data_IF_857904261682
#
_entry.id   IF_857904261682
#
_cell.length_a   1.000
_cell.length_b   1.000
_cell.length_c   1.000
_cell.angle_alpha   90.00
_cell.angle_beta   90.00
_cell.angle_gamma   90.00
#
_symmetry.space_group_name_H-M   'P 1'
#
loop_
_entity.id
_entity.type
_entity.pdbx_description
1 polymer ?
#
# COMPACT_ATOMS: atom_id res chain seq x y z
N UNK A 1 -19.81 3.84 2.91
CA UNK A 1 -18.95 3.95 4.04
C UNK A 1 -17.56 4.27 3.64
N UNK A 2 -16.68 5.17 4.29
CA UNK A 2 -15.18 5.62 4.06
C UNK A 2 -14.32 4.57 4.27
N UNK A 3 -13.68 4.30 3.02
CA UNK A 3 -12.63 3.19 2.86
C UNK A 3 -10.91 3.79 3.67
N UNK A 4 -10.23 3.24 4.19
CA UNK A 4 -9.55 3.25 5.15
C UNK A 4 -8.07 2.84 4.15
N UNK A 5 -7.34 3.75 4.31
CA UNK A 5 -5.75 3.63 3.28
C UNK A 5 -4.57 3.28 4.21
N UNK A 6 -3.80 2.07 3.54
CA UNK A 6 -2.85 1.36 4.19
C UNK A 6 -1.68 1.61 3.36
N UNK A 7 -0.75 1.80 4.12
CA UNK A 7 0.60 2.14 2.98
C UNK A 7 2.17 1.48 3.63
N UNK A 8 2.66 1.02 2.48
CA UNK A 8 3.88 0.20 2.94
C UNK A 8 5.02 1.15 1.91
N UNK A 9 5.99 1.24 2.57
CA UNK A 9 7.42 1.60 2.18
C UNK A 9 8.07 0.66 2.35
N UNK A 10 9.12 0.76 1.33
CA UNK A 10 9.91 -0.93 1.59
C UNK A 10 10.53 -0.93 0.60
N UNK A 11 12.43 -1.39 0.74
CA UNK A 11 13.15 -0.95 -0.58
C UNK A 11 13.39 -2.50 -1.09
N UNK A 12 12.70 -2.37 -2.79
CA UNK A 12 13.28 -3.33 -3.26
C UNK A 12 12.15 -3.79 -4.21
N UNK A 13 11.99 -4.30 -5.09
CA UNK A 13 10.55 -4.60 -5.88
C UNK A 13 9.91 -6.17 -5.45
N UNK A 14 11.07 -6.48 -5.55
CA UNK A 14 11.11 -8.22 -5.14
C UNK A 14 10.40 -8.04 -3.30
N UNK A 15 10.66 -7.57 -2.61
CA UNK A 15 10.81 -7.43 -0.93
C UNK A 15 8.59 -6.59 -1.21
N UNK A 16 8.79 -5.96 -1.99
CA UNK A 16 7.45 -4.82 -1.84
C UNK A 16 6.20 -6.33 -2.53
N UNK A 17 6.58 -6.87 -3.32
CA UNK A 17 5.80 -8.19 -3.74
C UNK A 17 5.27 -8.91 -2.86
N UNK A 18 6.11 -9.27 -2.04
CA UNK A 18 6.03 -10.11 -1.08
C UNK A 18 4.93 -9.69 -0.07
N UNK A 19 5.65 -8.49 0.15
CA UNK A 19 4.65 -7.57 1.35
C UNK A 19 2.78 -7.65 0.79
N UNK A 20 3.09 -6.98 -0.68
CA UNK A 20 2.16 -6.67 -1.27
C UNK A 20 0.86 -8.52 -1.02
N UNK A 21 1.48 -9.32 -1.39
CA UNK A 21 1.16 -10.46 -1.95
C UNK A 21 0.54 -11.16 -0.21
N UNK A 22 1.35 -11.19 1.19
CA UNK A 22 0.65 -10.86 2.42
C UNK A 22 -0.30 -10.35 2.88
N UNK A 23 -0.28 -9.15 2.54
CA UNK A 23 -1.62 -8.10 2.40
C UNK A 23 -2.66 -8.49 2.18
N UNK A 24 -2.74 -9.15 0.85
CA UNK A 24 -4.02 -9.70 -0.08
C UNK A 24 -4.52 -10.37 0.54
N UNK A 25 -3.51 -11.64 0.93
CA UNK A 25 -3.76 -12.64 1.44
C UNK A 25 -4.16 -12.85 3.08
N UNK A 26 -3.50 -12.00 3.64
CA UNK A 26 -4.19 -11.63 5.32
C UNK A 26 -5.69 -11.33 5.27
N UNK A 27 -6.09 -10.63 4.36
CA UNK A 27 -7.23 -9.31 4.45
C UNK A 27 -8.04 -8.80 3.33
N UNK A 28 -9.18 -8.50 3.71
CA UNK A 28 -9.81 -7.70 2.27
C UNK A 28 -9.65 -6.37 1.90
N UNK A 29 -8.45 -6.55 0.93
CA UNK A 29 -7.90 -5.01 0.75
C UNK A 29 -7.69 -5.26 -0.94
N UNK A 30 -7.63 -3.80 -1.26
CA UNK A 30 -7.12 -4.46 -2.74
C UNK A 30 -6.21 -2.82 -2.95
N UNK A 31 -5.27 -3.62 -3.74
CA UNK A 31 -4.24 -2.30 -4.30
C UNK A 31 -4.77 -1.28 -4.95
N UNK A 32 -4.55 -0.06 -4.39
CA UNK A 32 -4.81 1.31 -5.08
C UNK A 32 -3.83 2.19 -6.08
N UNK A 33 -2.58 1.75 -5.73
CA UNK A 33 -1.54 2.15 -6.19
C UNK A 33 -0.37 1.71 -5.90
N UNK A 34 1.25 1.72 -6.36
CA UNK A 34 2.64 1.72 -6.73
C UNK A 34 3.11 1.85 -7.56
N UNK A 35 4.41 2.61 -6.69
CA UNK A 35 5.13 3.60 -6.77
C UNK A 35 6.26 3.02 -6.96
N UNK A 36 7.33 2.72 -7.92
CA UNK A 36 8.52 2.80 -7.99
C UNK A 36 9.25 3.86 -7.85
N UNK A 37 10.34 4.18 -7.27
CA UNK A 37 11.28 5.19 -6.87
C UNK A 37 12.49 4.92 -6.92
N UNK A 38 13.40 5.87 -7.58
CA UNK A 38 14.98 5.42 -7.25
C UNK A 38 15.22 3.63 -8.43
N UNK A 39 14.74 4.08 -9.14
CA UNK A 39 14.99 2.67 -10.42
C UNK A 39 13.95 0.96 -9.27
N UNK A 40 12.91 1.43 -8.60
CA UNK A 40 12.43 0.37 -7.74
C UNK A 40 13.69 -0.07 -6.43
N UNK A 41 14.41 1.11 -6.10
CA UNK A 41 15.12 1.17 -4.90
C UNK A 41 13.84 0.82 -3.71
N UNK A 42 12.72 2.00 -4.04
CA UNK A 42 12.12 2.39 -3.21
C UNK A 42 10.80 2.08 -3.68
N UNK A 43 9.85 0.87 -3.23
CA UNK A 43 8.30 0.96 -3.53
C UNK A 43 7.52 1.14 -2.37
N UNK A 44 6.51 2.30 -3.02
CA UNK A 44 5.50 2.23 -2.38
C UNK A 44 4.18 1.79 -2.86
N UNK A 45 3.46 1.22 -1.79
CA UNK A 45 2.28 0.15 -2.12
C UNK A 45 1.27 1.15 -0.94
N UNK A 46 -0.08 1.36 -1.55
CA UNK A 46 -0.90 1.48 -1.24
C UNK A 46 -2.14 0.49 -1.08
N UNK A 47 -2.73 0.61 -0.51
CA UNK A 47 -3.81 -0.65 -0.36
C UNK A 47 -5.29 0.19 0.41
N UNK A 48 -6.59 -0.51 -0.05
CA UNK A 48 -7.57 0.17 0.53
C UNK A 48 -8.51 -0.81 0.98
N UNK A 49 -9.41 -0.60 2.14
CA UNK A 49 -10.46 -1.28 2.71
C UNK A 49 -11.02 -0.65 3.87
N UNK A 50 -12.01 -1.32 4.75
CA UNK A 50 -11.98 -1.43 5.60
C UNK A 50 -11.20 -0.92 6.88
N UNK A 51 -10.70 -0.37 7.97
CA UNK A 51 -9.73 -0.28 8.83
C UNK A 51 -9.11 -1.14 9.78
N UNK A 52 -10.50 -2.20 9.56
CA UNK A 52 -9.94 -3.57 10.26
C UNK A 52 -9.20 -4.05 9.40
N UNK A 53 -9.86 -4.32 8.44
CA UNK A 53 -8.58 -5.61 7.00
C UNK A 53 -7.52 -4.84 7.04
N UNK A 54 -7.21 -3.12 6.71
CA UNK A 54 -6.35 -2.65 6.78
C UNK A 54 -5.34 -2.64 7.36
N UNK A 55 -5.43 -2.51 8.56
CA UNK A 55 -4.49 -2.60 9.79
C UNK A 55 -4.55 -4.10 9.61
N UNK A 56 -4.88 -4.88 9.58
CA UNK A 56 -4.28 -6.34 10.08
C UNK A 56 -3.55 -6.61 8.44
N UNK A 57 -4.13 -6.23 7.38
CA UNK A 57 -2.80 -6.67 6.77
C UNK A 57 -1.41 -5.58 6.21
N UNK A 58 -1.30 -4.97 6.98
CA UNK A 58 -0.36 -3.96 6.71
C UNK A 58 0.42 -4.26 8.15
N UNK A 59 -0.32 -4.70 9.79
CA UNK A 59 0.81 -5.57 10.69
C UNK A 59 1.40 -7.07 10.02
N UNK A 60 0.82 -7.66 9.29
CA UNK A 60 1.12 -8.86 8.57
C UNK A 60 2.00 -8.81 7.58
N UNK A 61 2.06 -7.23 6.79
CA UNK A 61 3.21 -7.26 6.11
C UNK A 61 4.22 -6.69 6.71
N UNK A 62 4.21 -5.79 7.68
CA UNK A 62 5.32 -5.01 8.46
C UNK A 62 6.10 -6.32 9.48
N UNK A 63 5.11 -7.34 9.26
CA UNK A 63 6.54 -8.54 10.85
C UNK A 63 6.17 -9.92 9.63
N UNK A 64 6.11 -9.94 8.46
CA UNK A 64 6.22 -11.06 7.83
C UNK A 64 7.01 -11.09 6.34
N UNK A 65 6.66 -9.92 6.14
CA UNK A 65 7.44 -9.63 5.10
C UNK A 65 9.20 -10.01 4.76
N UNK A 66 9.36 -10.66 3.94
CA UNK A 66 10.90 -11.04 3.69
C UNK A 66 12.37 -9.79 3.95
N UNK A 67 11.79 -8.32 4.03
CA UNK A 67 12.28 -7.02 4.13
C UNK A 67 11.66 -6.36 5.28
N UNK A 68 12.16 -6.02 5.91
CA UNK A 68 11.45 -5.21 7.35
C UNK A 68 11.24 -3.45 6.41
N UNK A 69 9.69 -3.36 6.29
CA UNK A 69 8.98 -1.94 5.36
C UNK A 69 10.47 -0.70 6.07
N UNK A 70 10.30 0.13 5.42
CA UNK A 70 10.71 1.51 5.52
C UNK A 70 10.18 2.28 6.21
N UNK A 71 8.36 1.95 6.11
CA UNK A 71 7.70 2.81 7.03
C UNK A 71 6.27 2.10 6.43
N UNK A 72 5.27 1.94 7.57
CA UNK A 72 4.06 1.92 7.24
C UNK A 72 3.38 2.82 7.75
N UNK A 73 1.99 2.64 7.41
CA UNK A 73 0.81 3.59 7.83
C UNK A 73 -0.29 3.04 7.70
N UNK A 74 -1.23 3.40 8.45
CA UNK A 74 -2.56 3.01 8.15
C UNK A 74 -3.21 4.50 8.75
N UNK A 75 -4.38 5.11 7.61
CA UNK A 75 -4.89 5.98 7.84
C UNK A 75 -6.61 5.97 7.77
N UNK A 76 -7.25 5.91 9.01
CA UNK A 76 -8.44 5.98 8.87
C UNK A 76 -9.51 6.89 8.42
N UNK A 77 -10.53 6.69 7.80
CA UNK A 77 -11.47 7.98 7.10
C UNK A 77 -10.54 9.54 6.97
N UNK A 78 -9.79 9.16 6.34
CA UNK A 78 -8.78 10.10 5.51
C UNK A 78 -9.30 11.30 4.87
N UNK A 79 -8.69 12.40 5.46
CA UNK A 79 -9.34 13.88 5.08
C UNK A 79 -9.18 13.98 3.35
N UNK A 80 -9.86 14.61 2.94
CA UNK A 80 -10.30 14.40 1.38
C UNK A 80 -8.97 15.24 0.91
N UNK A 81 -7.65 16.03 1.14
CA UNK A 81 -6.71 15.96 0.66
C UNK A 81 -6.05 14.73 0.72
N UNK A 82 -6.31 13.82 1.50
CA UNK A 82 -5.19 12.58 1.45
C UNK A 82 -5.97 12.05 0.34
N UNK A 83 -7.22 11.88 0.08
CA UNK A 83 -7.77 11.09 -0.77
C UNK A 83 -7.28 11.28 -2.27
N UNK A 84 -7.28 12.71 -2.66
CA UNK A 84 -6.99 13.59 -3.64
C UNK A 84 -5.91 13.13 -4.00
N UNK A 85 -4.68 12.96 -2.94
CA UNK A 85 -3.14 12.48 -3.57
C UNK A 85 -3.21 11.20 -3.93
N UNK A 86 -3.98 9.94 -2.96
CA UNK A 86 -4.02 8.81 -3.02
C UNK A 86 -4.54 8.27 -4.53
N UNK A 87 -5.65 9.21 -5.22
CA UNK A 87 -6.12 9.14 -6.39
C UNK A 87 -4.86 9.61 -7.40
N UNK A 88 -4.69 10.63 -7.03
CA UNK A 88 -3.43 10.97 -8.08
C UNK A 88 -2.47 10.04 -8.31
N UNK A 89 -1.98 9.52 -7.69
CA UNK A 89 -0.83 8.40 -7.57
C UNK A 89 -1.67 7.22 -8.29
N UNK A 90 -2.45 6.37 -7.68
CA UNK A 90 -3.45 5.76 -8.68
C UNK A 90 -3.65 5.84 -10.47
N UNK A 91 -4.22 6.89 -10.50
CA UNK A 91 -4.33 7.22 -11.84
C UNK A 91 -2.72 7.32 -12.49
N UNK A 92 -1.62 7.41 -12.17
CA UNK A 92 -0.44 7.62 -12.49
C UNK A 92 -0.18 5.76 -13.00
N UNK A 93 0.00 5.42 -11.92
CA UNK A 93 -0.38 3.92 -12.02
C UNK A 93 -0.50 2.97 -13.23
N UNK A 94 -2.51 3.61 -13.44
CA UNK A 94 -3.10 2.64 -14.33
C UNK A 94 -3.02 3.31 -15.64
N UNK A 95 -2.06 4.57 -15.97
CA UNK A 95 -1.85 5.26 -16.92
C UNK A 95 -0.41 4.66 -17.51
N UNK A 96 0.27 4.14 -16.59
CA UNK A 96 1.27 3.69 -17.14
C UNK A 96 1.10 2.11 -17.54
N UNK A 97 -0.07 1.80 -16.90
CA UNK A 97 0.01 0.24 -17.29
C UNK A 97 -0.68 -0.37 -18.80
N UNK A 98 -1.00 0.87 -19.37
CA UNK A 98 -1.57 1.14 -20.46
C UNK A 98 -0.55 0.85 -21.88
#
# INVERSE_FOLDING_TARGET
>A
MSKSYGFIEITGVVAALDALDIMCKTADVELVSWERKLGGRLVTIIVEGDVAAVTEAVNAAATGAIKKPASYAVIARPHEEIVKMVELSASRWKNKKK
#
